data_IF_043530809475
#
_entry.id   IF_043530809475
#
_cell.length_a   1.000
_cell.length_b   1.000
_cell.length_c   1.000
_cell.angle_alpha   90.00
_cell.angle_beta   90.00
_cell.angle_gamma   90.00
#
_symmetry.space_group_name_H-M   'P 1'
#
loop_
_entity.id
_entity.type
_entity.pdbx_description
1 polymer ?
#
# COMPACT_ATOMS: atom_id res chain seq x y z
N UNK A 1 17.08 9.49 -2.87
CA UNK A 1 16.32 9.05 -3.73
C UNK A 1 16.34 7.19 -3.62
N UNK A 2 15.33 6.88 -3.48
CA UNK A 2 15.47 5.03 -3.26
C UNK A 2 16.06 3.76 -3.19
N UNK A 3 17.35 4.14 -3.89
CA UNK A 3 18.30 3.66 -4.34
C UNK A 3 20.01 3.89 -3.13
N UNK A 4 19.74 5.03 -2.93
CA UNK A 4 20.59 5.62 -1.77
C UNK A 4 20.31 5.48 -0.23
N UNK A 5 18.88 4.50 0.05
CA UNK A 5 19.10 4.65 1.43
C UNK A 5 19.66 3.76 2.03
N UNK A 6 19.99 3.78 3.10
CA UNK A 6 21.24 3.12 4.24
C UNK A 6 20.33 2.51 5.31
N UNK A 7 21.21 2.32 6.14
CA UNK A 7 20.64 1.21 7.66
C UNK A 7 20.29 2.44 8.66
N UNK A 8 20.78 3.72 8.25
CA UNK A 8 20.74 5.11 9.43
C UNK A 8 19.41 5.77 9.08
N UNK A 9 19.00 5.52 7.74
CA UNK A 9 17.66 6.22 6.85
C UNK A 9 16.25 5.65 7.70
N UNK A 10 16.49 4.50 8.33
CA UNK A 10 15.25 4.16 8.93
C UNK A 10 15.03 4.59 9.62
N UNK A 11 13.38 5.21 9.84
CA UNK A 11 12.48 5.39 10.74
C UNK A 11 11.67 4.82 11.36
N UNK A 12 11.35 5.10 12.93
CA UNK A 12 10.21 4.09 13.40
C UNK A 12 9.46 4.86 13.62
N UNK A 13 8.22 4.45 13.17
CA UNK A 13 6.55 5.29 13.57
C UNK A 13 5.97 4.02 14.76
N UNK A 14 5.23 5.35 15.34
CA UNK A 14 3.95 4.27 15.59
C UNK A 14 3.11 4.17 14.41
N UNK A 15 1.38 3.56 15.08
CA UNK A 15 0.52 2.93 14.38
C UNK A 15 -0.33 4.16 13.50
N UNK A 16 -0.41 5.15 14.25
CA UNK A 16 -1.14 6.79 13.49
C UNK A 16 -0.11 7.19 12.75
N UNK A 17 1.36 6.69 12.51
CA UNK A 17 2.07 7.24 12.07
C UNK A 17 3.28 8.66 12.89
N UNK A 18 2.79 8.62 13.80
CA UNK A 18 3.87 9.73 14.48
C UNK A 18 5.20 9.34 14.87
N UNK A 19 6.50 9.71 14.36
CA UNK A 19 8.15 9.60 14.65
C UNK A 19 8.14 8.86 16.16
N UNK A 20 8.51 7.77 16.30
CA UNK A 20 9.36 6.82 17.74
C UNK A 20 10.37 7.92 18.12
N UNK A 21 11.03 8.51 19.64
CA UNK A 21 11.84 8.81 20.10
C UNK A 21 12.37 9.88 19.64
N UNK A 22 11.33 11.16 19.40
CA UNK A 22 11.75 12.43 19.07
C UNK A 22 12.43 12.73 17.47
N UNK A 23 12.39 11.51 16.85
CA UNK A 23 13.09 11.88 15.72
C UNK A 23 12.48 13.04 14.51
N UNK A 24 13.44 14.24 14.15
CA UNK A 24 12.80 15.35 13.63
C UNK A 24 12.55 14.90 12.25
N UNK A 25 13.33 14.14 11.63
CA UNK A 25 13.73 13.84 10.34
C UNK A 25 12.50 14.02 9.26
N UNK A 26 12.47 14.60 8.20
CA UNK A 26 11.14 14.70 7.48
C UNK A 26 10.70 13.61 7.12
N UNK A 27 9.66 13.06 7.50
CA UNK A 27 9.08 11.94 6.92
C UNK A 27 8.57 11.66 5.24
N UNK A 28 8.27 10.41 5.02
CA UNK A 28 7.27 10.03 4.24
C UNK A 28 5.99 10.26 4.40
N UNK A 29 5.75 11.22 3.82
CA UNK A 29 4.22 12.00 3.29
C UNK A 29 3.16 10.60 3.32
N UNK A 30 3.59 9.37 2.80
CA UNK A 30 2.61 8.56 2.60
C UNK A 30 2.58 7.35 3.83
N UNK A 31 3.59 7.66 4.78
CA UNK A 31 3.79 6.44 5.99
C UNK A 31 2.45 6.18 6.69
N UNK A 32 1.36 6.46 6.40
CA UNK A 32 0.07 6.51 6.85
C UNK A 32 -1.03 5.11 6.33
N UNK A 33 -0.30 4.69 5.26
CA UNK A 33 -1.01 3.34 3.99
C UNK A 33 -0.54 2.37 4.94
N UNK A 34 0.90 2.55 5.64
CA UNK A 34 1.97 1.84 6.87
C UNK A 34 0.54 1.17 7.99
N UNK A 35 0.92 2.87 8.62
CA UNK A 35 0.53 2.54 9.70
C UNK A 35 -0.97 2.36 10.39
N UNK A 36 -1.61 2.94 9.51
CA UNK A 36 -3.27 1.96 9.62
C UNK A 36 -3.45 0.10 8.86
N UNK A 37 -2.11 0.09 8.19
CA UNK A 37 -2.55 -1.53 7.84
C UNK A 37 -2.24 -2.19 9.03
N UNK A 38 -1.20 -2.08 9.34
CA UNK A 38 -0.61 -2.52 10.87
C UNK A 38 -1.56 -2.19 11.61
N UNK A 39 -2.05 -1.63 11.95
CA UNK A 39 -3.46 -1.10 13.04
C UNK A 39 -4.60 -2.07 12.28
N UNK A 40 -5.13 -2.19 11.85
CA UNK A 40 -5.97 -2.81 11.19
C UNK A 40 -5.86 -4.45 10.73
N UNK A 41 -4.62 -5.31 10.78
CA UNK A 41 -4.55 -5.95 10.55
C UNK A 41 -3.31 -6.78 11.01
N UNK A 42 -3.75 -7.33 12.47
CA UNK A 42 -2.59 -7.43 13.25
C UNK A 42 -1.58 -8.85 12.34
N UNK A 43 -1.79 -9.75 11.84
CA UNK A 43 -1.09 -10.09 10.86
C UNK A 43 0.08 -9.79 9.90
N UNK A 44 -0.35 -8.97 9.54
CA UNK A 44 0.13 -8.17 8.71
C UNK A 44 1.74 -7.55 9.08
N UNK A 45 2.89 -8.11 8.85
CA UNK A 45 4.49 -7.74 8.92
C UNK A 45 5.32 -7.11 8.16
N UNK A 46 4.65 -6.88 6.76
CA UNK A 46 5.37 -5.73 5.79
C UNK A 46 3.99 -5.35 4.67
N UNK A 47 4.85 -4.45 4.50
CA UNK A 47 3.57 -3.57 3.36
C UNK A 47 4.45 -3.15 2.40
N UNK A 48 4.07 -2.82 0.96
CA UNK A 48 4.98 -2.59 -0.13
C UNK A 48 3.70 -1.52 -0.77
N UNK A 49 4.25 -0.07 -0.78
CA UNK A 49 3.88 0.29 -1.59
C UNK A 49 4.21 0.75 -3.00
N UNK A 50 3.64 0.86 -3.88
CA UNK A 50 4.53 1.20 -4.86
C UNK A 50 3.49 1.94 -6.28
N UNK A 51 4.37 2.57 -7.39
CA UNK A 51 3.80 3.39 -8.08
C UNK A 51 4.14 2.85 -9.46
N UNK A 52 3.71 1.16 -9.60
CA UNK A 52 3.87 0.58 -10.43
C UNK A 52 3.17 0.75 -12.15
N UNK A 53 3.94 1.09 -12.95
CA UNK A 53 3.29 1.59 -14.08
C UNK A 53 2.00 0.45 -15.26
N UNK A 54 2.13 -0.25 -14.94
CA UNK A 54 1.77 -1.46 -15.67
C UNK A 54 0.21 -2.01 -14.51
N UNK A 55 0.23 -1.59 -13.38
CA UNK A 55 -1.21 -1.83 -12.56
C UNK A 55 -1.84 -0.43 -12.79
N UNK A 56 -1.27 0.62 -12.72
CA UNK A 56 -2.00 1.79 -12.33
C UNK A 56 -3.23 1.91 -13.45
N UNK A 57 -3.19 2.13 -14.66
CA UNK A 57 -3.91 2.16 -15.68
C UNK A 57 -5.16 1.10 -15.24
N UNK A 58 -5.39 -0.60 -14.76
CA UNK A 58 -6.35 -1.31 -13.99
C UNK A 58 -6.95 -0.62 -13.05
N UNK A 59 -6.67 0.79 -12.15
CA UNK A 59 -7.42 1.23 -11.37
C UNK A 59 -8.41 2.38 -11.69
N UNK A 60 -8.17 2.81 -12.91
CA UNK A 60 -8.81 4.00 -13.47
C UNK A 60 -9.92 3.32 -15.03
N UNK A 61 -9.58 2.39 -15.47
CA UNK A 61 -10.24 1.47 -16.91
C UNK A 61 -11.39 0.46 -16.08
N UNK A 62 -12.17 0.35 -16.90
CA UNK A 62 -13.17 -0.54 -16.49
C UNK A 62 -12.95 -2.11 -16.71
N UNK A 63 -13.08 -2.77 -15.42
CA UNK A 63 -12.55 -4.11 -15.38
C UNK A 63 -11.53 -4.47 -13.77
N UNK A 64 -11.87 -5.39 -13.51
CA UNK A 64 -11.33 -5.79 -12.04
C UNK A 64 -9.71 -6.41 -12.71
N UNK A 65 -8.40 -6.02 -11.90
CA UNK A 65 -7.13 -6.92 -12.57
C UNK A 65 -7.76 -7.73 -11.24
N UNK A 66 -6.94 -9.07 -11.63
CA UNK A 66 -7.07 -10.34 -11.69
C UNK A 66 -6.12 -11.07 -11.67
N UNK A 67 -5.39 -12.19 -10.95
CA UNK A 67 -4.32 -12.90 -11.14
C UNK A 67 -4.82 -13.46 -12.59
N UNK A 68 -3.52 -13.54 -13.52
CA UNK A 68 -3.89 -14.47 -15.25
C UNK A 68 -2.59 -15.12 -14.94
N UNK A 69 -1.30 -15.55 -14.26
CA UNK A 69 -0.56 -16.40 -13.51
C UNK A 69 -0.16 -17.21 -12.96
N UNK A 70 -0.12 -18.14 -12.95
CA UNK A 70 0.05 -19.44 -11.74
C UNK A 70 0.38 -18.22 -10.26
N UNK A 71 2.18 -18.21 -10.66
CA UNK A 71 2.36 -17.50 -9.59
C UNK A 71 1.97 -16.34 -8.89
N UNK A 72 0.91 -15.50 -9.29
CA UNK A 72 0.09 -14.62 -9.30
C UNK A 72 -0.80 -14.99 -8.51
N UNK A 73 -1.38 -15.95 -7.86
CA UNK A 73 -2.51 -16.37 -7.02
C UNK A 73 -2.53 -15.80 -5.92
N UNK A 74 -1.38 -15.73 -5.54
CA UNK A 74 -1.05 -15.22 -3.93
C UNK A 74 -1.93 -13.90 -3.89
N UNK A 75 -2.44 -13.06 -5.04
CA UNK A 75 -2.73 -11.72 -5.09
C UNK A 75 -4.14 -11.73 -4.18
N UNK A 76 -4.88 -12.99 -4.57
CA UNK A 76 -6.45 -13.53 -4.73
C UNK A 76 -7.33 -13.42 -5.47
N UNK A 77 -8.40 -13.41 -5.02
CA UNK A 77 -9.82 -13.88 -6.77
C UNK A 77 -9.88 -12.28 -7.30
N UNK A 78 -9.92 -11.20 -6.59
CA UNK A 78 -10.17 -9.80 -6.51
C UNK A 78 -9.77 -9.00 -5.91
N UNK A 79 -9.08 -8.18 -6.84
CA UNK A 79 -7.84 -6.62 -6.18
C UNK A 79 -8.70 -5.98 -6.24
N UNK A 80 -9.21 -5.38 -4.86
CA UNK A 80 -9.93 -4.15 -5.27
C UNK A 80 -9.20 -2.55 -5.51
N UNK A 81 -9.95 -1.66 -5.34
CA UNK A 81 -9.82 -0.34 -6.15
C UNK A 81 -10.28 0.53 -5.09
N UNK A 82 -9.30 1.11 -4.58
CA UNK A 82 -9.48 2.23 -3.29
C UNK A 82 -9.43 3.65 -4.15
N UNK A 83 -11.04 4.50 -3.90
CA UNK A 83 -10.97 5.75 -4.44
C UNK A 83 -10.92 6.65 -3.54
N UNK A 84 -9.98 8.13 -3.22
CA UNK A 84 -10.21 9.05 -2.56
C UNK A 84 -11.60 9.46 -2.64
N UNK A 85 -12.31 9.59 -4.08
CA UNK A 85 -13.22 10.73 -4.34
C UNK A 85 -14.31 10.56 -3.18
N UNK A 86 -14.60 9.17 -3.33
CA UNK A 86 -15.56 8.26 -2.24
C UNK A 86 -16.12 8.74 -1.14
N UNK A 87 -14.86 9.15 -0.09
CA UNK A 87 -14.71 9.83 0.88
C UNK A 87 -14.36 11.00 1.43
N UNK A 88 -13.21 11.30 0.42
CA UNK A 88 -12.84 12.54 0.55
C UNK A 88 -12.99 13.98 -0.21
N UNK A 89 -13.38 13.49 -2.10
CA UNK A 89 -13.82 14.56 -3.16
C UNK A 89 -12.15 14.64 -3.67
N UNK A 90 -12.41 15.67 -4.22
CA UNK A 90 -10.91 15.58 -4.69
C UNK A 90 -9.70 16.25 -3.98
N UNK A 91 -8.45 15.26 -4.23
CA UNK A 91 -7.74 14.90 -3.23
C UNK A 91 -6.42 15.01 -4.44
N UNK A 92 -5.34 15.52 -4.38
CA UNK A 92 -4.03 15.04 -4.87
C UNK A 92 -3.78 13.48 -5.12
N UNK A 93 -4.87 12.53 -4.81
CA UNK A 93 -4.59 10.97 -4.93
C UNK A 93 -4.05 10.47 -4.53
N UNK A 94 -3.15 10.76 -2.96
CA UNK A 94 -2.55 10.93 -2.15
C UNK A 94 -3.10 10.05 -1.05
N UNK A 95 -2.74 9.14 0.14
CA UNK A 95 -3.14 8.93 1.35
C UNK A 95 -1.87 9.55 2.27
N UNK A 96 -2.69 11.17 2.80
CA UNK A 96 -1.59 11.82 3.33
C UNK A 96 -2.14 12.28 4.99
N UNK A 97 -3.32 11.51 5.12
CA UNK A 97 -3.67 11.39 6.81
C UNK A 97 -4.13 10.01 7.21
N UNK A 98 -4.24 9.99 8.52
CA UNK A 98 -4.74 8.45 9.05
C UNK A 98 -6.05 8.18 8.48
N UNK A 99 -6.70 8.91 8.95
CA UNK A 99 -8.15 8.88 8.14
C UNK A 99 -8.17 8.70 6.71
N UNK A 100 -7.33 8.82 5.84
CA UNK A 100 -7.10 7.70 4.54
C UNK A 100 -6.70 6.71 4.85
N UNK A 101 -5.79 6.41 5.42
CA UNK A 101 -5.04 5.24 5.57
C UNK A 101 -6.27 4.21 6.46
N UNK A 102 -6.96 4.95 7.14
CA UNK A 102 -8.25 3.76 8.02
C UNK A 102 -9.24 3.25 6.51
N UNK A 103 -9.29 4.58 5.61
CA UNK A 103 -10.41 4.23 4.60
C UNK A 103 -9.61 3.10 4.15
N UNK A 104 -8.46 3.54 3.51
CA UNK A 104 -7.66 1.88 2.44
C UNK A 104 -7.97 1.25 3.07
N UNK A 105 -7.42 0.59 4.28
CA UNK A 105 -7.46 -0.41 5.18
C UNK A 105 -8.35 -1.17 5.15
N UNK A 106 -9.68 -0.40 5.44
CA UNK A 106 -10.85 -0.92 5.16
C UNK A 106 -11.14 -1.62 3.52
N UNK A 107 -11.00 -0.77 2.89
CA UNK A 107 -11.22 -1.54 1.32
C UNK A 107 -10.16 -2.77 0.94
N UNK A 108 -8.80 -2.77 1.62
CA UNK A 108 -7.49 -3.97 1.60
C UNK A 108 -8.83 -4.84 2.14
N UNK A 109 -9.27 -4.61 3.51
CA UNK A 109 -10.02 -5.38 4.33
C UNK A 109 -9.45 -7.21 4.85
N UNK A 110 -9.57 -7.95 4.34
CA UNK A 110 -8.96 -9.52 4.28
C UNK A 110 -8.31 -9.76 3.55
N UNK A 111 -8.34 -8.81 2.47
CA UNK A 111 -7.05 -8.85 0.86
C UNK A 111 -5.54 -8.67 1.56
N UNK A 112 -5.07 -9.38 0.23
CA UNK A 112 -3.49 -9.10 0.13
C UNK A 112 -3.06 -7.81 -0.46
N UNK A 113 -3.66 -7.16 -1.59
CA UNK A 113 -3.66 -6.53 -2.22
C UNK A 113 -4.85 -5.23 -2.23
N UNK A 114 -4.39 -4.04 -2.27
CA UNK A 114 -5.42 -2.87 -3.00
C UNK A 114 -4.76 -2.34 -3.93
N UNK A 115 -5.73 -1.76 -5.02
CA UNK A 115 -4.98 0.13 -5.78
C UNK A 115 -5.53 0.75 -5.54
N UNK A 116 -5.00 1.56 -5.99
CA UNK A 116 -5.15 3.11 -5.32
C UNK A 116 -5.49 3.97 -6.65
N UNK A 117 -6.81 5.03 -6.85
CA UNK A 117 -7.27 4.79 -8.27
C UNK A 117 -6.32 5.88 -8.73
N UNK A 118 -5.63 5.80 -9.89
CA UNK A 118 -4.76 6.79 -10.21
C UNK A 118 -3.14 6.84 -10.05
N UNK A 119 -2.81 6.03 -9.05
CA UNK A 119 -2.03 6.71 -8.02
C UNK A 119 -1.37 4.97 -7.99
N UNK A 120 -1.26 4.13 -7.37
CA UNK A 120 -0.64 2.56 -7.19
C UNK A 120 -0.84 1.88 -6.66
N UNK A 121 -0.25 1.23 -6.13
CA UNK A 121 -0.63 -0.23 -5.73
C UNK A 121 0.06 -0.49 -4.07
N UNK A 122 -0.77 -0.94 -3.17
CA UNK A 122 -0.19 -1.32 -1.87
C UNK A 122 -0.06 -2.85 -1.61
N UNK A 123 0.49 -3.68 -1.53
CA UNK A 123 0.62 -4.98 -0.89
C UNK A 123 1.09 -5.79 0.38
N UNK A 124 0.15 -6.44 1.54
CA UNK A 124 0.78 -6.63 2.61
C UNK A 124 0.95 -8.31 2.61
N UNK A 125 1.79 -8.66 3.90
CA UNK A 125 2.12 -9.52 3.89
C UNK A 125 3.00 -10.22 5.19
N UNK A 126 2.87 -11.32 5.47
CA UNK A 126 3.60 -12.00 7.10
C UNK A 126 4.71 -11.85 7.35
N UNK A 127 5.73 -11.25 6.21
CA UNK A 127 7.22 -10.94 6.41
C UNK A 127 7.19 -10.19 5.06
N UNK A 128 8.58 -9.56 5.25
CA UNK A 128 9.63 -8.86 4.22
C UNK A 128 9.61 -9.49 2.59
N UNK A 129 9.51 -11.08 2.54
CA UNK A 129 9.95 -11.87 1.44
C UNK A 129 8.43 -12.30 0.80
N UNK A 130 7.33 -12.58 1.98
CA UNK A 130 6.74 -12.56 0.83
C UNK A 130 5.46 -10.91 0.88
N UNK A 131 5.61 -10.25 0.90
CA UNK A 131 5.12 -8.89 0.90
C UNK A 131 6.10 -8.48 -0.66
N UNK A 132 7.32 -8.62 -0.76
CA UNK A 132 7.60 -8.41 -1.93
C UNK A 132 7.88 -9.55 -3.27
N UNK A 133 7.68 -10.40 -2.74
CA UNK A 133 7.17 -11.44 -3.69
C UNK A 133 5.98 -11.23 -4.51
N UNK A 134 4.61 -10.79 -3.72
CA UNK A 134 3.77 -9.97 -4.13
C UNK A 134 3.88 -8.94 -4.82
N UNK A 135 4.16 -7.69 -4.17
CA UNK A 135 5.06 -6.43 -4.87
C UNK A 135 5.41 -7.05 -6.27
N UNK A 136 6.35 -7.59 -6.81
CA UNK A 136 6.58 -7.79 -7.66
C UNK A 136 5.86 -8.50 -8.85
N UNK A 137 5.13 -9.67 -8.54
CA UNK A 137 4.57 -10.87 -9.15
C UNK A 137 3.14 -9.76 -9.60
N UNK A 138 2.79 -8.72 -8.96
CA UNK A 138 1.38 -7.68 -9.21
C UNK A 138 2.15 -6.98 -10.40
N UNK A 139 3.37 -6.65 -10.31
CA UNK A 139 4.06 -6.07 -11.67
C UNK A 139 3.74 -7.17 -13.35
N UNK A 140 4.18 -7.64 -12.92
CA UNK A 140 4.78 -9.02 -13.65
C UNK A 140 2.96 -9.63 -14.41
N UNK A 141 1.76 -9.96 -13.10
CA UNK A 141 0.70 -10.59 -13.89
C UNK A 141 0.09 -9.78 -15.32
#
# INVERSE_FOLDING_TARGET
APELVEHDDMMVFTHDGAPVGGDDRKPFLERFIHGSLYAARPDVQSVVHSHSRSVIPFSVTPGSMRPIVHSCGVLGKDIPVWDAQDSFGDTNLLISSQEMGHDFAGVVAEGRCALMRGHGSTVIGSSIREAVYSAVYLEVN
#
